data_IF_227117636830
#
_entry.id   IF_227117636830
#
_cell.length_a   1.000
_cell.length_b   1.000
_cell.length_c   1.000
_cell.angle_alpha   90.00
_cell.angle_beta   90.00
_cell.angle_gamma   90.00
#
_symmetry.space_group_name_H-M   'P 1'
#
loop_
_entity.id
_entity.type
_entity.pdbx_description
1 polymer ?
#
# COMPACT_ATOMS: atom_id res chain seq x y z
N UNK A 1 -29.66 -9.95 9.66
CA UNK A 1 -28.64 -8.92 9.64
C UNK A 1 -27.61 -9.72 10.38
N UNK A 2 -26.11 -9.99 9.69
CA UNK A 2 -24.86 -10.37 10.97
C UNK A 2 -24.03 -9.42 11.28
N UNK A 3 -23.46 -9.12 12.75
CA UNK A 3 -22.43 -8.40 13.11
C UNK A 3 -21.31 -9.38 13.47
N UNK A 4 -20.51 -9.67 12.12
CA UNK A 4 -19.16 -10.03 12.30
C UNK A 4 -18.12 -9.03 13.13
N UNK A 5 -17.65 -9.71 14.48
CA UNK A 5 -16.61 -8.90 15.32
C UNK A 5 -15.31 -8.80 14.78
N UNK A 6 -14.52 -8.20 13.85
CA UNK A 6 -13.10 -7.83 13.49
C UNK A 6 -11.92 -8.24 14.86
N UNK A 7 -11.73 -8.89 15.32
CA UNK A 7 -10.51 -9.13 16.32
C UNK A 7 -9.45 -8.57 16.13
N UNK A 8 -9.19 -8.04 15.17
CA UNK A 8 -8.13 -7.47 15.02
C UNK A 8 -7.99 -5.82 14.76
N UNK A 9 -9.23 -5.51 14.37
CA UNK A 9 -9.86 -4.14 14.28
C UNK A 9 -10.60 -3.71 15.99
N UNK A 10 -11.06 -4.44 16.71
CA UNK A 10 -11.93 -4.78 17.28
C UNK A 10 -13.12 -3.90 17.45
N UNK A 11 -13.79 -3.80 16.16
CA UNK A 11 -15.04 -3.37 15.36
C UNK A 11 -15.63 -4.30 14.94
N UNK A 12 -17.28 -4.01 15.31
CA UNK A 12 -17.97 -4.64 14.51
C UNK A 12 -18.31 -4.32 12.71
N UNK A 13 -18.74 -5.07 12.06
CA UNK A 13 -19.10 -4.68 10.79
C UNK A 13 -20.54 -5.66 10.64
N UNK A 14 -21.43 -4.55 10.77
CA UNK A 14 -22.76 -5.09 10.08
C UNK A 14 -22.52 -5.64 8.21
N UNK A 15 -23.44 -6.72 8.02
CA UNK A 15 -22.85 -7.72 6.74
C UNK A 15 -24.00 -7.56 6.30
N UNK A 16 -24.18 -7.52 5.09
CA UNK A 16 -25.74 -7.28 4.57
C UNK A 16 -25.51 -8.68 3.12
N UNK A 17 -26.23 -9.78 3.52
CA UNK A 17 -26.28 -10.73 2.65
C UNK A 17 -26.18 -10.34 1.14
N UNK A 18 -25.91 -10.67 0.09
CA UNK A 18 -26.35 -10.04 -0.98
C UNK A 18 -27.45 -10.56 -1.89
N UNK A 19 -27.69 -11.97 -1.01
CA UNK A 19 -29.18 -12.55 -1.13
C UNK A 19 -30.74 -12.19 -0.87
N UNK A 20 -30.50 -11.54 0.20
CA UNK A 20 -31.95 -11.26 0.66
C UNK A 20 -32.01 -9.58 0.42
N UNK A 21 -32.69 -9.37 -0.27
CA UNK A 21 -33.65 -8.25 -0.23
C UNK A 21 -33.89 -7.32 1.23
N UNK A 22 -33.23 -6.33 0.84
CA UNK A 22 -33.13 -5.76 2.22
C UNK A 22 -35.03 -5.18 2.90
N UNK A 23 -35.84 -5.92 2.49
CA UNK A 23 -37.25 -5.57 2.81
C UNK A 23 -37.24 -6.52 3.23
N UNK A 24 -36.84 -7.62 3.69
CA UNK A 24 -37.26 -9.04 4.53
C UNK A 24 -36.72 -9.58 5.37
N UNK A 25 -35.76 -8.77 6.19
CA UNK A 25 -34.39 -9.02 7.40
C UNK A 25 -34.99 -9.12 8.82
N UNK A 26 -36.32 -10.28 8.49
CA UNK A 26 -36.61 -10.99 10.20
C UNK A 26 -35.76 -12.52 10.11
N UNK A 27 -34.84 -12.35 9.30
CA UNK A 27 -34.17 -14.03 9.60
C UNK A 27 -33.12 -14.19 10.38
N UNK A 28 -32.97 -15.14 11.15
CA UNK A 28 -32.16 -15.86 12.44
C UNK A 28 -30.85 -15.73 12.28
N UNK A 29 -30.15 -15.34 13.19
CA UNK A 29 -29.04 -15.18 12.99
C UNK A 29 -28.02 -16.76 12.79
N UNK A 30 -28.76 -17.68 13.51
CA UNK A 30 -28.18 -19.30 13.68
C UNK A 30 -28.10 -19.72 12.04
N UNK A 31 -29.00 -19.38 10.64
CA UNK A 31 -28.99 -19.36 9.40
C UNK A 31 -28.47 -19.05 9.00
N UNK A 32 -26.88 -17.92 8.95
CA UNK A 32 -26.23 -17.23 8.43
C UNK A 32 -24.70 -18.41 9.04
N UNK A 33 -25.16 -18.99 10.56
CA UNK A 33 -23.61 -19.95 11.07
C UNK A 33 -23.88 -20.97 9.83
N UNK A 34 -24.78 -21.64 9.45
CA UNK A 34 -25.12 -23.01 8.98
C UNK A 34 -24.71 -22.61 7.58
N UNK A 35 -24.49 -21.18 7.19
CA UNK A 35 -23.66 -21.35 5.37
C UNK A 35 -22.49 -22.13 5.69
N UNK A 36 -22.68 -22.68 4.46
CA UNK A 36 -20.94 -23.49 4.44
C UNK A 36 -20.48 -22.61 3.78
N UNK A 37 -20.11 -21.37 3.58
CA UNK A 37 -19.54 -20.14 2.80
C UNK A 37 -18.57 -19.83 4.16
N UNK A 38 -19.15 -19.49 5.12
CA UNK A 38 -18.24 -18.96 6.18
C UNK A 38 -17.84 -19.86 6.82
N UNK A 39 -18.07 -21.00 6.99
CA UNK A 39 -17.16 -22.04 7.68
C UNK A 39 -15.88 -22.26 6.45
N UNK A 40 -15.96 -22.17 5.31
CA UNK A 40 -14.83 -22.38 4.41
C UNK A 40 -13.83 -21.38 4.49
N UNK A 41 -14.44 -19.95 4.34
CA UNK A 41 -13.69 -18.72 5.07
C UNK A 41 -13.05 -18.85 6.37
N UNK A 42 -13.29 -19.14 7.33
CA UNK A 42 -12.74 -18.67 8.47
C UNK A 42 -11.59 -20.07 8.77
N UNK A 43 -12.26 -21.39 8.20
CA UNK A 43 -11.03 -22.35 8.02
C UNK A 43 -10.08 -22.44 6.98
N UNK A 44 -9.81 -21.59 5.87
CA UNK A 44 -8.89 -21.08 5.15
C UNK A 44 -7.85 -19.74 5.65
N UNK A 45 -8.51 -19.05 6.30
CA UNK A 45 -7.14 -17.72 6.84
C UNK A 45 -7.25 -18.08 7.99
N UNK A 46 -6.92 -19.39 8.77
CA UNK A 46 -6.20 -19.84 9.82
C UNK A 46 -6.88 -19.25 11.29
N UNK A 47 -8.25 -18.89 11.34
CA UNK A 47 -8.78 -18.42 12.37
C UNK A 47 -9.68 -19.84 13.19
N UNK A 48 -8.70 -20.42 14.18
CA UNK A 48 -9.57 -21.87 14.66
C UNK A 48 -10.86 -21.15 15.06
N UNK A 49 -12.01 -21.79 14.62
CA UNK A 49 -13.17 -22.13 15.39
C UNK A 49 -12.74 -22.85 16.78
N UNK A 50 -13.13 -22.19 17.37
CA UNK A 50 -12.95 -22.76 19.08
C UNK A 50 -14.04 -23.88 19.00
N UNK A 51 -13.57 -24.81 19.70
CA UNK A 51 -14.06 -26.51 19.07
C UNK A 51 -15.55 -26.30 20.63
N UNK A 52 -15.52 -25.72 21.14
CA UNK A 52 -17.20 -25.20 21.76
C UNK A 52 -18.35 -25.29 21.30
N UNK A 53 -18.27 -24.57 19.94
CA UNK A 53 -19.24 -24.36 19.29
C UNK A 53 -20.15 -24.91 18.08
N UNK A 54 -19.72 -25.99 17.98
CA UNK A 54 -20.42 -27.16 17.00
C UNK A 54 -21.00 -27.92 17.86
N UNK A 55 -22.40 -28.25 17.65
CA UNK A 55 -23.19 -29.36 17.59
C UNK A 55 -24.12 -28.89 16.69
N UNK A 56 -23.89 -29.38 15.68
CA UNK A 56 -25.01 -28.79 14.23
C UNK A 56 -24.93 -30.37 13.64
N UNK A 57 -25.20 -31.56 13.64
CA UNK A 57 -25.01 -32.26 12.41
C UNK A 57 -26.04 -32.21 11.11
N UNK A 58 -24.77 -32.00 10.51
CA UNK A 58 -26.04 -31.33 8.74
C UNK A 58 -26.38 -32.44 8.12
N UNK A 59 -26.77 -32.89 8.01
CA UNK A 59 -27.92 -33.90 7.06
C UNK A 59 -27.98 -33.30 5.86
N UNK A 60 -27.30 -34.08 4.75
CA UNK A 60 -27.32 -33.78 3.43
C UNK A 60 -28.39 -33.07 2.65
N UNK A 61 -28.49 -32.36 2.28
CA UNK A 61 -29.19 -31.76 1.05
C UNK A 61 -28.32 -30.01 -0.12
N UNK A 62 -29.03 -30.42 -0.86
CA UNK A 62 -28.22 -30.78 -2.54
C UNK A 62 -27.92 -29.39 -2.91
N UNK A 63 -26.91 -29.40 -4.68
CA UNK A 63 -26.50 -28.55 -5.25
C UNK A 63 -27.85 -27.92 -5.80
N UNK A 64 -27.91 -26.44 -5.52
CA UNK A 64 -28.36 -25.93 -6.91
C UNK A 64 -27.67 -24.22 -6.68
N UNK A 65 -27.40 -23.83 -7.81
CA UNK A 65 -26.69 -23.16 -8.89
C UNK A 65 -27.13 -21.28 -8.13
N UNK A 66 -26.10 -21.10 -7.43
CA UNK A 66 -25.56 -20.28 -7.44
C UNK A 66 -23.97 -19.96 -6.72
N UNK A 67 -23.07 -19.59 -7.46
CA UNK A 67 -21.29 -19.53 -7.47
C UNK A 67 -21.31 -18.60 -6.38
N UNK A 68 -21.02 -18.60 -4.91
CA UNK A 68 -20.57 -18.09 -3.86
C UNK A 68 -19.48 -17.24 -4.81
N UNK A 69 -19.22 -15.77 -4.41
CA UNK A 69 -18.32 -14.87 -4.81
C UNK A 69 -17.13 -14.82 -3.30
N UNK A 70 -16.55 -15.92 -3.48
CA UNK A 70 -15.42 -16.23 -2.76
C UNK A 70 -14.41 -15.69 -3.39
N UNK A 71 -13.60 -14.51 -2.72
CA UNK A 71 -12.37 -14.31 -3.23
C UNK A 71 -11.70 -15.74 -3.25
N UNK A 72 -11.31 -16.19 -4.49
CA UNK A 72 -10.62 -17.92 -4.69
C UNK A 72 -9.33 -17.25 -5.38
N UNK A 73 -8.18 -17.30 -4.13
CA UNK A 73 -7.23 -17.46 -4.34
C UNK A 73 -6.38 -18.46 -5.43
N UNK A 74 -5.56 -18.26 -6.55
CA UNK A 74 -5.22 -18.60 -7.21
C UNK A 74 -6.06 -19.14 -8.22
N UNK A 75 -6.88 -18.59 -8.91
CA UNK A 75 -7.98 -18.96 -10.19
C UNK A 75 -7.62 -17.82 -11.26
N UNK A 76 -7.72 -18.14 -11.98
CA UNK A 76 -7.55 -17.82 -13.63
C UNK A 76 -9.09 -16.71 -13.66
N UNK A 77 -9.77 -16.95 -13.24
CA UNK A 77 -11.40 -16.66 -13.11
C UNK A 77 -11.16 -15.09 -12.58
N UNK A 78 -11.89 -13.52 -12.75
CA UNK A 78 -11.71 -12.37 -12.51
C UNK A 78 -12.45 -12.52 -10.64
N UNK A 79 -11.30 -12.35 -9.84
CA UNK A 79 -11.90 -12.56 -8.44
C UNK A 79 -12.10 -11.15 -7.98
N UNK A 80 -13.47 -11.36 -7.58
CA UNK A 80 -13.89 -10.08 -6.40
C UNK A 80 -13.98 -8.47 -6.78
N UNK A 81 -14.38 -8.42 -8.02
CA UNK A 81 -14.56 -6.78 -8.17
C UNK A 81 -15.77 -6.60 -9.41
N UNK A 82 -17.19 -6.71 -9.38
CA UNK A 82 -18.03 -6.48 -10.62
C UNK A 82 -17.62 -5.88 -11.68
N UNK A 83 -17.05 -6.47 -12.76
CA UNK A 83 -16.90 -5.98 -14.09
C UNK A 83 -17.22 -4.62 -13.88
N UNK A 84 -18.43 -3.93 -14.32
CA UNK A 84 -18.69 -2.75 -13.98
C UNK A 84 -18.30 -1.47 -13.12
N UNK A 85 -17.72 -1.91 -12.09
CA UNK A 85 -16.51 -1.19 -11.42
C UNK A 85 -14.56 -1.02 -11.94
N UNK A 86 -14.51 -1.68 -13.39
CA UNK A 86 -13.09 -1.47 -13.74
C UNK A 86 -13.43 -1.21 -15.15
N UNK A 87 -12.37 -0.42 -15.46
CA UNK A 87 -12.69 0.71 -17.17
C UNK A 87 -11.12 -0.32 -18.10
N UNK A 88 -11.44 -0.68 -19.04
CA UNK A 88 -10.75 -0.85 -19.96
C UNK A 88 -9.60 -0.22 -20.37
N UNK A 89 -8.19 -0.98 -20.02
CA UNK A 89 -6.77 0.04 -20.31
C UNK A 89 -7.34 1.50 -21.12
N UNK A 90 -7.39 1.15 -22.65
CA UNK A 90 -7.22 2.25 -23.14
C UNK A 90 -7.94 3.52 -23.06
N UNK A 91 -8.81 3.61 -21.83
CA UNK A 91 -9.73 4.53 -20.70
C UNK A 91 -8.44 5.17 -20.09
N UNK A 92 -7.46 4.48 -19.91
CA UNK A 92 -7.05 5.19 -18.62
C UNK A 92 -6.12 5.91 -18.95
N UNK A 93 -5.23 6.84 -19.39
CA UNK A 93 -4.40 7.27 -19.65
C UNK A 93 -2.85 6.71 -19.69
N UNK A 94 -2.58 6.79 -17.85
CA UNK A 94 -1.81 5.99 -17.47
C UNK A 94 -1.38 4.84 -18.00
N UNK A 95 -2.55 3.46 -18.24
CA UNK A 95 -2.23 2.38 -18.94
C UNK A 95 -2.35 2.35 -20.39
N UNK A 96 -3.05 3.15 -20.86
CA UNK A 96 -2.82 3.35 -22.38
C UNK A 96 -1.78 3.80 -22.86
N UNK A 97 -0.88 4.43 -22.17
CA UNK A 97 0.60 4.57 -22.79
C UNK A 97 1.54 3.17 -23.03
N UNK A 98 1.70 3.58 -24.92
CA UNK A 98 2.59 2.33 -25.48
C UNK A 98 3.83 2.16 -24.88
N UNK A 99 4.90 2.93 -23.97
CA UNK A 99 5.94 2.54 -23.22
C UNK A 99 4.98 1.84 -21.47
N UNK A 100 4.26 1.60 -21.81
CA UNK A 100 3.24 0.67 -20.44
C UNK A 100 3.47 -0.87 -20.74
N UNK A 101 4.21 -1.22 -19.67
CA UNK A 101 4.28 -2.80 -19.83
C UNK A 101 3.09 -3.39 -19.18
N UNK A 102 2.46 -4.34 -19.92
CA UNK A 102 1.13 -5.45 -20.08
C UNK A 102 1.06 -6.52 -19.55
N UNK A 103 0.75 -7.00 -18.54
CA UNK A 103 0.82 -8.31 -17.98
C UNK A 103 -0.51 -9.32 -17.95
N UNK A 104 -0.82 -9.83 -18.76
CA UNK A 104 -1.69 -10.45 -18.77
C UNK A 104 -2.04 -11.26 -17.58
N UNK A 105 -3.30 -11.54 -17.07
CA UNK A 105 -3.79 -11.98 -15.77
C UNK A 105 -3.35 -13.24 -15.62
N UNK A 106 -3.71 -14.26 -16.86
CA UNK A 106 -3.40 -15.86 -17.06
C UNK A 106 -2.31 -16.07 -16.75
N UNK A 107 -1.12 -14.98 -17.23
CA UNK A 107 0.43 -15.11 -17.52
C UNK A 107 0.87 -15.34 -15.71
N UNK A 108 0.05 -14.86 -14.62
CA UNK A 108 0.39 -14.55 -13.58
C UNK A 108 0.83 -16.24 -13.03
N UNK A 109 2.03 -16.77 -12.54
CA UNK A 109 2.12 -17.74 -11.84
C UNK A 109 2.53 -17.87 -10.41
N UNK A 110 2.50 -19.12 -10.06
CA UNK A 110 2.87 -19.00 -8.90
C UNK A 110 2.65 -17.73 -7.72
N UNK A 111 1.50 -18.15 -7.39
CA UNK A 111 0.62 -16.63 -6.55
C UNK A 111 0.60 -17.02 -5.93
N UNK A 112 0.95 -16.19 -4.33
CA UNK A 112 0.64 -16.85 -2.69
C UNK A 112 0.40 -15.65 -2.03
N UNK A 113 -0.54 -15.37 -1.57
CA UNK A 113 -1.49 -14.65 -0.41
C UNK A 113 -0.18 -13.53 0.40
N UNK A 114 0.04 -12.57 0.50
CA UNK A 114 0.79 -11.32 0.81
C UNK A 114 -0.02 -10.59 1.94
N UNK A 115 -0.73 -10.02 1.30
CA UNK A 115 -1.57 -9.02 2.51
C UNK A 115 -3.26 -8.84 1.64
N UNK A 116 -3.74 -8.20 2.42
CA UNK A 116 -5.38 -7.97 1.69
C UNK A 116 -4.68 -7.01 0.51
N UNK A 117 -5.44 -7.33 -0.96
CA UNK A 117 -4.98 -6.89 -2.13
C UNK A 117 -3.83 -7.05 -2.49
N UNK A 118 -2.69 -7.98 -2.43
CA UNK A 118 -1.59 -8.11 -2.57
C UNK A 118 -1.51 -9.66 -2.42
N UNK A 119 -0.36 -9.97 -3.67
CA UNK A 119 -0.01 -11.45 -3.89
C UNK A 119 1.44 -11.70 -4.15
N UNK A 120 2.53 -12.09 -3.61
CA UNK A 120 3.57 -12.43 -4.55
C UNK A 120 3.16 -13.39 -5.42
N UNK A 121 3.40 -13.34 -6.70
CA UNK A 121 3.89 -13.68 -7.65
C UNK A 121 4.86 -13.91 -8.86
N UNK A 122 5.05 -15.16 -9.64
CA UNK A 122 5.84 -14.70 -10.67
C UNK A 122 5.75 -14.42 -12.33
N UNK A 123 6.23 -13.41 -12.71
CA UNK A 123 6.41 -13.19 -14.59
C UNK A 123 7.28 -13.09 -15.31
N UNK A 124 6.81 -13.76 -16.58
CA UNK A 124 8.03 -13.91 -17.59
C UNK A 124 8.36 -12.75 -17.92
N UNK A 125 8.00 -12.01 -18.06
CA UNK A 125 8.38 -10.24 -18.37
C UNK A 125 9.47 -9.56 -17.23
N UNK A 126 8.72 -9.85 -15.70
CA UNK A 126 9.95 -8.92 -14.78
C UNK A 126 11.01 -9.82 -14.88
N UNK A 127 11.20 -11.17 -15.44
CA UNK A 127 12.62 -11.54 -15.28
C UNK A 127 12.60 -12.65 -14.13
N UNK A 128 13.80 -13.03 -13.40
CA UNK A 128 13.54 -14.64 -12.71
C UNK A 128 13.17 -13.88 -10.96
N UNK A 129 12.98 -12.58 -10.99
CA UNK A 129 12.44 -12.27 -9.58
C UNK A 129 11.09 -12.20 -9.64
N UNK A 130 10.67 -13.09 -8.09
CA UNK A 130 9.29 -12.47 -7.74
C UNK A 130 8.74 -11.08 -7.99
N UNK A 131 7.68 -11.09 -8.10
CA UNK A 131 7.02 -9.42 -8.30
C UNK A 131 5.56 -9.66 -7.68
N UNK A 132 5.49 -8.40 -6.83
CA UNK A 132 3.59 -8.47 -6.20
C UNK A 132 2.95 -7.29 -7.24
N UNK A 133 1.65 -8.46 -7.11
CA UNK A 133 0.33 -8.13 -7.67
C UNK A 133 -0.49 -7.66 -6.97
N UNK A 134 -0.60 -6.43 -6.96
CA UNK A 134 -1.51 -5.79 -6.11
C UNK A 134 -2.78 -5.01 -6.89
N UNK A 135 -3.85 -5.73 -6.64
CA UNK A 135 -5.30 -5.91 -7.40
C UNK A 135 -6.53 -5.08 -6.77
N UNK A 136 -7.20 -4.61 -7.53
CA UNK A 136 -8.35 -4.00 -7.37
C UNK A 136 -9.30 -5.05 -6.24
N UNK A 137 -9.42 -4.41 -5.10
CA UNK A 137 -10.19 -5.17 -4.29
C UNK A 137 -11.73 -4.99 -4.51
N UNK A 138 -13.02 -5.95 -3.60
CA UNK A 138 -14.31 -5.23 -3.96
C UNK A 138 -14.72 -4.44 -2.87
N UNK A 139 -15.06 -2.87 -4.01
CA UNK A 139 -15.39 -1.78 -2.81
C UNK A 139 -15.66 -0.98 -3.53
N UNK A 140 -16.53 -0.09 -3.33
CA UNK A 140 -17.47 0.79 -4.18
C UNK A 140 -15.68 2.25 -4.01
N UNK A 141 -15.73 2.59 -5.26
CA UNK A 141 -14.49 3.25 -5.61
C UNK A 141 -13.20 2.86 -5.23
N UNK A 142 -12.99 1.58 -4.92
CA UNK A 142 -11.41 0.81 -5.30
C UNK A 142 -11.08 0.54 -6.49
N UNK A 143 -11.67 0.72 -7.48
CA UNK A 143 -10.68 0.37 -8.80
C UNK A 143 -10.37 2.12 -9.02
N UNK A 144 -11.05 3.08 -9.00
CA UNK A 144 -10.56 4.58 -8.92
C UNK A 144 -9.36 4.96 -8.30
N UNK A 145 -8.94 4.61 -6.54
CA UNK A 145 -8.08 4.54 -6.32
C UNK A 145 -7.11 3.73 -6.53
N UNK A 146 -7.04 2.66 -7.02
CA UNK A 146 -6.08 2.17 -7.60
C UNK A 146 -5.44 2.42 -9.01
N UNK A 147 -6.46 3.22 -9.94
CA UNK A 147 -6.07 3.51 -11.12
C UNK A 147 -5.35 4.97 -10.82
N UNK A 148 -5.57 5.85 -9.57
CA UNK A 148 -4.43 7.10 -9.15
C UNK A 148 -3.24 6.11 -8.82
N UNK A 149 -3.61 5.21 -8.19
CA UNK A 149 -2.05 4.83 -7.77
C UNK A 149 -0.91 4.46 -8.82
N UNK A 150 -1.74 3.41 -10.09
CA UNK A 150 -0.78 3.63 -11.09
C UNK A 150 -0.46 5.39 -11.77
N UNK A 151 -1.48 5.50 -12.26
CA UNK A 151 -0.87 7.01 -12.56
C UNK A 151 -0.09 7.78 -11.73
N UNK A 152 0.23 8.14 -10.73
CA UNK A 152 1.08 8.45 -10.02
C UNK A 152 2.36 7.92 -9.78
N UNK A 153 2.29 6.59 -9.75
CA UNK A 153 3.45 5.48 -9.89
C UNK A 153 4.59 5.73 -11.55
N UNK A 154 3.87 5.77 -12.58
CA UNK A 154 4.01 6.17 -13.61
C UNK A 154 4.69 7.91 -14.30
N UNK A 155 4.00 8.75 -13.60
CA UNK A 155 4.09 10.10 -13.19
C UNK A 155 5.90 9.89 -12.96
N UNK A 156 5.72 9.10 -11.57
CA UNK A 156 6.97 9.37 -10.83
C UNK A 156 8.48 8.77 -11.87
N UNK A 157 7.93 7.54 -12.34
CA UNK A 157 9.08 6.62 -13.00
C UNK A 157 9.31 7.89 -14.64
N UNK A 158 8.78 8.75 -14.99
CA UNK A 158 8.85 9.49 -16.21
C UNK A 158 9.31 10.56 -16.26
N UNK A 159 8.69 11.19 -15.22
CA UNK A 159 8.14 12.85 -15.08
C UNK A 159 9.34 13.55 -14.24
N UNK A 160 9.25 12.63 -13.11
CA UNK A 160 10.27 13.08 -12.09
C UNK A 160 12.06 12.77 -12.09
N UNK A 161 12.54 13.70 -12.31
CA UNK A 161 14.13 13.27 -13.12
C UNK A 161 15.08 12.99 -11.79
N UNK A 162 14.94 11.41 -11.59
CA UNK A 162 16.18 10.97 -10.79
C UNK A 162 17.49 11.31 -10.92
N UNK A 163 17.83 12.95 -11.36
CA UNK A 163 18.94 13.38 -11.45
C UNK A 163 20.19 13.36 -10.47
N UNK A 164 20.95 13.30 -10.32
CA UNK A 164 21.95 13.02 -9.31
C UNK A 164 22.04 14.58 -8.96
N UNK A 165 22.23 14.76 -7.90
CA UNK A 165 22.69 16.34 -7.55
C UNK A 165 24.37 15.74 -7.39
N UNK A 166 25.31 16.86 -8.43
CA UNK A 166 26.79 16.28 -8.28
C UNK A 166 27.17 16.39 -6.73
N UNK A 167 27.91 15.09 -6.02
CA UNK A 167 27.76 14.73 -4.70
C UNK A 167 26.97 14.35 -4.15
N UNK A 168 25.44 13.81 -4.29
CA UNK A 168 24.44 13.12 -3.94
C UNK A 168 24.89 11.90 -4.18
N UNK A 169 24.83 11.03 -3.41
CA UNK A 169 24.95 9.54 -3.71
C UNK A 169 23.84 9.27 -4.30
N UNK A 170 23.49 8.57 -5.25
CA UNK A 170 22.37 7.61 -6.49
C UNK A 170 21.24 7.89 -5.22
N UNK A 171 20.63 8.57 -5.36
CA UNK A 171 19.18 9.05 -4.53
C UNK A 171 18.35 7.56 -4.96
N UNK A 172 18.25 6.84 -4.48
CA UNK A 172 16.82 5.90 -4.71
C UNK A 172 15.19 6.73 -4.71
N UNK A 173 14.62 6.04 -5.70
CA UNK A 173 13.34 6.62 -5.39
C UNK A 173 12.64 6.33 -4.57
N UNK A 174 12.03 6.89 -3.60
CA UNK A 174 11.55 6.41 -2.22
C UNK A 174 10.02 5.82 -2.39
N UNK A 175 9.68 5.13 -3.85
CA UNK A 175 8.55 4.40 -3.96
C UNK A 175 8.74 3.22 -4.83
N UNK A 176 8.28 2.18 -4.85
CA UNK A 176 8.28 1.10 -5.77
C UNK A 176 7.99 1.26 -7.31
N UNK A 177 8.92 0.97 -8.26
CA UNK A 177 8.61 1.37 -9.48
C UNK A 177 7.56 0.36 -10.07
N UNK A 178 6.73 0.72 -10.81
CA UNK A 178 5.46 -0.01 -11.85
C UNK A 178 6.23 -0.54 -12.52
N UNK A 179 6.15 -1.85 -12.45
CA UNK A 179 6.56 -3.51 -13.53
C UNK A 179 5.78 -3.19 -14.72
N UNK A 180 4.33 -2.98 -14.63
CA UNK A 180 3.46 -3.66 -15.66
C UNK A 180 2.03 -3.44 -14.39
N UNK A 181 0.99 -3.03 -15.93
CA UNK A 181 -0.57 -2.92 -15.74
C UNK A 181 -0.64 -4.02 -15.71
N UNK A 182 -1.75 -5.08 -15.09
CA UNK A 182 -2.52 -6.19 -15.22
C UNK A 182 -3.66 -6.32 -15.58
N UNK A 183 -4.33 -7.11 -16.80
CA UNK A 183 -5.57 -7.25 -17.33
C UNK A 183 -5.75 -8.19 -17.81
N UNK A 184 -6.99 -8.31 -17.46
CA UNK A 184 -7.76 -9.74 -17.87
C UNK A 184 -7.71 -10.05 -19.92
N UNK A 185 -8.86 -10.90 -19.91
CA UNK A 185 -8.81 -11.33 -21.43
C UNK A 185 -9.81 -9.81 -22.52
N UNK A 186 -10.50 -8.63 -21.25
CA UNK A 186 -11.44 -8.05 -21.93
C UNK A 186 -10.99 -6.47 -21.88
N UNK A 187 -9.31 -6.51 -21.37
CA UNK A 187 -8.35 -5.64 -21.18
C UNK A 187 -8.60 -4.60 -20.44
N UNK A 188 -9.71 -5.27 -19.14
CA UNK A 188 -10.20 -4.48 -17.93
C UNK A 188 -8.96 -4.75 -17.50
N UNK A 189 -8.20 -3.43 -16.59
CA UNK A 189 -7.68 -3.33 -15.78
C UNK A 189 -7.60 -3.70 -14.21
N UNK A 190 -7.24 -5.07 -14.33
CA UNK A 190 -7.07 -5.98 -12.36
C UNK A 190 -6.29 -5.14 -11.36
N UNK A 191 -5.65 -4.90 -11.68
CA UNK A 191 -4.20 -4.28 -11.39
C UNK A 191 -2.79 -4.02 -11.45
N UNK A 192 -1.52 -4.08 -10.62
CA UNK A 192 -0.75 -3.55 -11.05
C UNK A 192 0.43 -4.84 -10.78
N UNK A 193 1.81 -4.63 -11.37
CA UNK A 193 2.80 -5.28 -10.66
C UNK A 193 3.83 -4.08 -10.45
N UNK A 194 4.83 -4.60 -8.73
CA UNK A 194 5.55 -3.91 -8.58
C UNK A 194 6.44 -4.92 -7.90
N UNK A 195 8.16 -4.31 -7.48
CA UNK A 195 9.11 -5.21 -6.94
C UNK A 195 8.72 -5.72 -5.45
N UNK A 196 8.72 -6.85 -5.01
CA UNK A 196 8.59 -6.76 -3.35
C UNK A 196 9.70 -6.03 -2.77
N UNK A 197 9.21 -5.29 -2.08
CA UNK A 197 9.52 -3.87 -1.28
C UNK A 197 9.96 -4.03 0.23
N UNK A 198 9.90 -5.46 0.18
CA UNK A 198 10.49 -5.81 1.82
C UNK A 198 9.29 -5.90 3.19
N UNK A 199 9.85 -6.00 4.49
CA UNK A 199 8.94 -6.02 5.73
C UNK A 199 8.36 -4.71 6.01
N UNK A 200 6.62 -4.68 6.05
CA UNK A 200 6.18 -3.50 6.37
C UNK A 200 6.90 -2.77 8.10
N UNK A 201 6.79 -1.33 8.03
CA UNK A 201 7.59 -0.93 9.64
C UNK A 201 6.94 -1.76 11.08
N UNK A 202 5.44 -1.84 10.73
CA UNK A 202 4.81 -2.64 12.24
C UNK A 202 5.43 -3.95 12.15
N UNK A 203 5.98 -4.38 11.36
CA UNK A 203 6.27 -5.88 11.26
C UNK A 203 7.39 -6.38 11.18
N UNK A 204 8.87 -5.24 11.47
CA UNK A 204 9.70 -5.22 11.90
C UNK A 204 10.06 -6.04 13.47
N UNK A 205 11.48 -6.79 13.61
CA UNK A 205 11.72 -7.55 15.20
C UNK A 205 11.84 -6.16 16.04
N UNK A 206 11.92 -6.50 17.51
CA UNK A 206 11.65 -5.24 18.08
C UNK A 206 12.94 -4.52 18.02
N UNK A 207 12.73 -3.38 18.25
CA UNK A 207 14.00 -2.37 19.09
C UNK A 207 14.91 -2.33 17.45
N UNK A 208 14.41 -2.27 16.19
CA UNK A 208 14.45 -2.03 15.02
C UNK A 208 14.62 -1.06 14.22
N UNK A 209 13.65 -0.10 14.88
CA UNK A 209 13.27 1.49 14.31
C UNK A 209 14.54 2.15 14.30
N UNK A 210 15.09 2.82 13.23
CA UNK A 210 15.96 3.77 12.96
C UNK A 210 15.72 4.94 12.44
N UNK A 211 16.10 6.25 13.18
CA UNK A 211 15.53 7.20 12.70
C UNK A 211 15.93 7.72 11.21
N UNK A 212 17.03 7.18 10.32
CA UNK A 212 17.42 7.10 8.95
C UNK A 212 16.37 6.75 8.02
N UNK A 213 15.25 5.71 8.60
CA UNK A 213 14.40 5.39 8.17
C UNK A 213 13.13 5.95 7.79
N UNK A 214 12.96 7.19 8.85
CA UNK A 214 12.28 8.32 8.76
C UNK A 214 12.66 9.41 7.56
N UNK A 215 13.68 9.44 7.45
CA UNK A 215 14.73 10.58 6.68
C UNK A 215 14.31 10.25 4.64
N UNK A 216 14.26 8.65 4.41
CA UNK A 216 13.48 8.46 2.97
C UNK A 216 12.51 8.50 3.06
N UNK A 217 11.30 8.50 4.47
CA UNK A 217 9.90 8.87 4.29
C UNK A 217 9.93 10.55 4.15
N UNK A 218 10.45 11.24 4.75
CA UNK A 218 10.71 12.76 4.48
C UNK A 218 10.53 13.01 2.84
N UNK A 219 11.55 12.50 2.14
CA UNK A 219 11.86 12.47 1.33
C UNK A 219 10.87 11.74 0.06
N UNK A 220 10.02 11.10 0.66
CA UNK A 220 9.30 10.95 -0.54
C UNK A 220 8.02 11.46 -0.22
N UNK A 221 7.70 12.00 0.88
CA UNK A 221 6.84 13.22 1.10
C UNK A 221 6.97 14.40 0.68
N UNK A 222 8.00 14.72 0.35
CA UNK A 222 9.02 16.12 0.17
C UNK A 222 8.12 16.04 -1.35
N UNK A 223 8.81 14.74 -1.77
CA UNK A 223 8.74 14.27 -3.95
C UNK A 223 6.74 14.72 -3.76
N UNK A 224 5.71 14.08 -2.86
CA UNK A 224 4.37 14.30 -2.95
C UNK A 224 3.97 15.80 -3.02
N UNK A 225 4.48 16.68 -2.07
CA UNK A 225 4.04 17.81 -1.92
C UNK A 225 4.70 18.62 -3.15
N UNK A 226 5.72 17.87 -3.68
CA UNK A 226 5.46 18.69 -5.02
C UNK A 226 4.91 18.31 -6.31
N UNK A 227 4.01 17.78 -5.89
CA UNK A 227 3.38 17.23 -7.06
C UNK A 227 1.61 17.87 -7.42
N UNK A 228 1.34 18.66 -8.03
CA UNK A 228 -0.24 18.75 -8.38
C UNK A 228 -1.03 18.07 -8.32
N UNK A 229 -1.97 17.88 -8.00
CA UNK A 229 -3.21 16.27 -7.98
C UNK A 229 -3.41 16.82 -9.08
N UNK A 230 -3.97 17.36 -10.00
CA UNK A 230 -4.54 17.39 -11.34
C UNK A 230 -3.49 17.05 -12.51
N UNK A 231 -2.22 16.71 -12.26
CA UNK A 231 -1.22 16.14 -12.68
C UNK A 231 -1.39 14.59 -13.15
N UNK A 232 -1.75 14.08 -11.70
CA UNK A 232 -2.47 12.62 -11.44
C UNK A 232 -3.69 12.20 -11.87
N UNK A 233 -4.23 13.48 -11.78
CA UNK A 233 -5.92 13.42 -11.96
C UNK A 233 -6.37 13.36 -13.26
N UNK A 234 -5.74 13.93 -14.21
CA UNK A 234 -5.54 13.62 -16.01
C UNK A 234 -5.04 12.13 -16.05
N UNK A 235 -4.52 12.04 -15.37
CA UNK A 235 -3.50 10.86 -15.78
C UNK A 235 -4.75 9.11 -15.91
N UNK A 236 -5.47 9.43 -14.80
CA UNK A 236 -6.66 8.78 -14.72
C UNK A 236 -7.54 8.95 -14.89
N UNK A 237 -8.29 10.05 -15.31
CA UNK A 237 -9.49 10.66 -15.93
C UNK A 237 -9.69 10.05 -17.44
N UNK A 238 -10.84 9.76 -17.73
CA UNK A 238 -11.18 8.71 -19.05
C UNK A 238 -11.55 10.56 -19.61
N UNK A 239 -10.39 10.55 -20.93
CA UNK A 239 -10.24 12.28 -21.74
C UNK A 239 -11.82 12.10 -22.42
N UNK A 240 -12.75 11.35 -22.75
CA UNK A 240 -14.07 11.29 -23.37
C UNK A 240 -15.09 12.14 -22.20
N UNK A 241 -14.57 12.14 -21.16
CA UNK A 241 -15.54 12.58 -19.96
C UNK A 241 -15.25 13.82 -19.21
N UNK A 242 -16.24 14.98 -19.60
CA UNK A 242 -15.82 16.33 -19.79
C UNK A 242 -15.83 16.70 -18.01
N UNK A 243 -14.74 17.87 -17.47
CA UNK A 243 -14.43 17.93 -16.25
C UNK A 243 -15.32 18.68 -15.32
N UNK A 244 -15.86 18.39 -14.43
CA UNK A 244 -16.76 19.25 -13.97
C UNK A 244 -15.98 20.73 -13.10
N UNK A 245 -16.91 21.62 -12.33
CA UNK A 245 -16.15 22.39 -11.43
C UNK A 245 -15.79 21.73 -10.06
N UNK A 246 -16.34 20.82 -9.96
CA UNK A 246 -16.53 20.02 -8.28
C UNK A 246 -14.79 19.35 -8.80
N UNK A 247 -14.67 18.78 -9.49
CA UNK A 247 -13.60 17.90 -10.02
C UNK A 247 -12.42 18.88 -9.85
N UNK A 248 -12.54 20.27 -10.30
CA UNK A 248 -11.53 21.13 -10.71
C UNK A 248 -11.04 21.10 -9.02
N UNK A 249 -12.20 21.51 -8.12
CA UNK A 249 -11.85 21.75 -7.07
C UNK A 249 -10.92 20.53 -5.93
N UNK A 250 -11.68 19.54 -6.28
CA UNK A 250 -11.07 18.56 -5.80
C UNK A 250 -9.36 18.24 -6.09
N UNK A 251 -9.13 18.60 -7.78
CA UNK A 251 -7.83 18.50 -7.76
C UNK A 251 -6.77 20.09 -7.44
N UNK A 252 -7.60 20.38 -6.75
CA UNK A 252 -6.53 21.88 -6.15
C UNK A 252 -5.32 21.57 -5.35
N UNK A 253 -4.69 22.06 -5.06
CA UNK A 253 -3.93 21.86 -4.14
C UNK A 253 -2.27 20.78 -4.63
N UNK A 254 -1.82 20.41 -3.89
CA UNK A 254 -0.15 19.48 -3.92
C UNK A 254 -0.41 17.78 -3.39
N UNK A 255 -0.53 17.11 -4.46
CA UNK A 255 -0.22 15.17 -3.79
C UNK A 255 0.09 14.95 -2.19
N UNK A 256 -0.96 14.37 -1.35
CA UNK A 256 -0.55 13.92 -0.45
C UNK A 256 -0.52 12.14 -0.47
N UNK A 257 0.14 11.76 0.77
CA UNK A 257 -0.14 10.50 0.40
C UNK A 257 -1.32 10.10 0.81
N UNK A 258 -1.96 10.34 1.91
CA UNK A 258 -3.47 9.69 2.04
C UNK A 258 -3.77 9.08 3.00
N UNK A 259 -2.65 8.28 3.36
CA UNK A 259 -3.05 7.10 4.27
C UNK A 259 -1.39 6.76 4.76
N UNK A 260 -0.59 7.48 4.63
CA UNK A 260 0.57 7.41 5.62
C UNK A 260 0.63 6.80 7.07
N UNK A 261 0.88 5.45 7.18
CA UNK A 261 0.97 4.81 8.24
C UNK A 261 2.24 3.47 8.38
N UNK A 262 2.74 3.09 9.52
CA UNK A 262 3.54 2.07 9.50
C UNK A 262 3.63 0.86 8.62
N UNK A 263 2.06 0.01 8.22
CA UNK A 263 1.79 -1.26 7.26
C UNK A 263 1.81 -0.44 6.10
N UNK A 264 2.15 0.54 5.54
CA UNK A 264 2.54 1.37 4.10
C UNK A 264 3.96 1.66 3.65
N UNK A 265 4.86 1.78 4.75
CA UNK A 265 6.40 1.92 4.89
C UNK A 265 6.84 0.38 4.68
N UNK A 266 7.45 0.33 3.54
CA UNK A 266 8.20 -1.23 3.49
C UNK A 266 9.87 -0.64 3.80
N UNK A 267 10.32 -1.38 4.63
CA UNK A 267 11.82 -2.05 4.50
C UNK A 267 12.55 -3.22 3.77
N UNK A 268 12.88 -2.71 3.01
CA UNK A 268 13.97 -3.88 2.25
C UNK A 268 15.14 -3.96 3.00
N UNK A 269 15.17 -5.13 4.03
CA UNK A 269 16.23 -5.91 4.98
C UNK A 269 17.31 -5.87 4.19
N UNK A 270 17.85 -6.56 3.40
CA UNK A 270 18.56 -6.74 2.35
C UNK A 270 19.75 -5.86 1.99
N UNK A 271 18.69 -4.32 1.30
CA UNK A 271 19.40 -3.53 0.58
C UNK A 271 19.10 -1.73 1.64
N UNK A 272 19.05 -2.08 2.80
CA UNK A 272 18.29 -1.15 3.75
C UNK A 272 17.06 -0.13 3.09
N UNK A 273 17.13 -0.12 1.62
CA UNK A 273 15.63 0.63 0.97
C UNK A 273 14.47 0.92 1.94
N UNK A 274 14.41 2.08 2.47
CA UNK A 274 12.61 2.46 2.52
C UNK A 274 11.81 3.18 1.60
N UNK A 275 10.80 2.09 1.59
CA UNK A 275 9.90 2.23 0.32
C UNK A 275 8.54 2.77 0.99
N UNK A 276 7.37 4.02 0.07
CA UNK A 276 6.25 4.28 0.41
C UNK A 276 5.23 3.71 -0.59
N UNK A 277 4.28 2.66 -0.37
CA UNK A 277 3.58 2.21 -1.14
C UNK A 277 1.45 3.00 -0.33
N UNK A 278 1.05 2.22 -1.77
CA UNK A 278 -0.38 2.94 -0.85
C UNK A 278 -1.03 4.22 -1.17
N UNK A 279 -0.12 5.24 -2.20
CA UNK A 279 -0.16 6.61 -2.45
C UNK A 279 -1.50 6.79 -2.81
N UNK A 280 -2.06 8.06 -2.71
CA UNK A 280 -3.04 8.62 -3.28
C UNK A 280 -4.52 8.92 -2.56
N UNK A 281 -4.49 7.90 -1.41
CA UNK A 281 -5.72 7.21 -0.86
C UNK A 281 -6.04 8.31 0.59
N UNK A 282 -7.08 9.53 0.16
CA UNK A 282 -6.98 10.52 1.21
C UNK A 282 -8.59 10.10 1.71
N UNK A 283 -8.73 9.15 3.05
CA UNK A 283 -9.87 9.71 3.63
C UNK A 283 -10.42 10.55 4.17
N UNK A 284 -11.41 11.23 4.35
CA UNK A 284 -12.24 12.05 4.90
C UNK A 284 -11.68 12.40 6.93
N UNK A 285 -10.96 11.41 7.15
CA UNK A 285 -10.60 11.90 9.01
C UNK A 285 -8.93 11.91 8.79
N UNK A 286 -8.71 12.38 7.55
CA UNK A 286 -6.94 12.49 7.20
C UNK A 286 -6.40 13.82 7.59
N UNK A 287 -5.72 13.57 8.70
CA UNK A 287 -5.19 14.94 9.20
C UNK A 287 -3.84 15.20 8.59
N UNK A 288 -3.07 14.81 7.45
CA UNK A 288 -2.49 15.55 6.50
C UNK A 288 -1.15 14.81 6.69
N UNK A 289 -0.17 14.36 6.11
CA UNK A 289 0.99 13.84 6.07
C UNK A 289 2.06 13.68 7.37
N UNK A 290 2.02 15.11 7.50
CA UNK A 290 2.71 15.78 8.58
C UNK A 290 2.28 15.03 9.85
N UNK A 291 0.90 14.89 10.08
CA UNK A 291 0.43 14.63 11.64
C UNK A 291 0.62 12.90 11.64
N UNK A 292 0.27 12.57 10.55
CA UNK A 292 0.74 11.03 10.01
C UNK A 292 1.65 10.47 10.39
N UNK A 293 2.72 11.11 9.90
CA UNK A 293 4.45 11.13 9.97
C UNK A 293 4.30 10.68 11.99
N UNK A 294 3.66 12.18 12.73
CA UNK A 294 4.62 11.94 13.97
C UNK A 294 3.83 10.66 14.60
N UNK A 295 2.39 10.86 13.95
CA UNK A 295 1.37 9.36 14.67
C UNK A 295 2.21 7.82 14.75
N UNK A 296 2.60 7.99 13.47
CA UNK A 296 3.75 6.43 13.04
C UNK A 296 5.03 6.27 13.49
N UNK A 297 5.94 7.84 13.74
CA UNK A 297 7.01 7.75 14.56
C UNK A 297 6.67 7.49 16.16
N UNK A 298 5.45 7.78 17.07
CA UNK A 298 5.14 7.89 18.14
C UNK A 298 5.20 6.17 18.25
N UNK A 299 4.01 6.10 17.44
CA UNK A 299 3.59 4.49 17.61
C UNK A 299 4.85 3.33 17.06
N UNK A 300 5.84 3.66 16.56
CA UNK A 300 7.06 2.67 16.07
C UNK A 300 8.06 2.90 17.30
N UNK A 301 8.15 3.91 17.70
CA UNK A 301 9.27 4.00 19.19
C UNK A 301 8.76 3.24 20.22
N UNK A 302 7.28 3.13 20.52
CA UNK A 302 6.85 2.08 21.43
C UNK A 302 6.71 0.72 20.74
N UNK A 303 6.19 0.06 19.73
CA UNK A 303 6.31 -0.91 18.79
C UNK A 303 6.19 -0.72 17.29
N UNK A 304 7.41 -1.40 16.75
CA UNK A 304 8.32 -2.25 17.30
C UNK A 304 9.99 -2.35 18.44
N UNK A 305 9.72 -0.89 18.22
CA UNK A 305 10.45 0.02 19.21
C UNK A 305 11.82 0.42 18.21
N UNK A 306 12.49 1.77 19.26
CA UNK A 306 13.85 1.88 18.84
C UNK A 306 14.71 1.50 18.83
N UNK A 307 15.46 1.48 18.08
CA UNK A 307 17.25 0.59 18.13
C UNK A 307 18.11 0.65 19.59
N UNK A 308 17.77 2.46 19.80
CA UNK A 308 18.47 2.98 20.40
C UNK A 308 18.25 4.55 21.43
N UNK A 309 18.24 4.63 22.33
CA UNK A 309 18.06 6.24 22.78
C UNK A 309 18.24 7.40 22.43
N UNK A 310 19.47 7.00 21.24
CA UNK A 310 19.96 8.00 20.33
C UNK A 310 18.83 8.63 18.97
N UNK A 311 18.55 7.30 18.53
CA UNK A 311 17.07 7.40 17.77
C UNK A 311 16.00 7.65 18.24
N UNK A 312 15.95 7.45 19.52
CA UNK A 312 14.63 7.96 19.75
C UNK A 312 14.86 9.38 20.15
N UNK A 313 15.44 9.78 20.60
CA UNK A 313 16.00 11.42 20.54
C UNK A 313 15.99 11.87 19.09
N UNK A 314 16.76 11.45 18.28
CA UNK A 314 16.77 11.99 17.19
C UNK A 314 15.45 12.43 16.07
N UNK A 315 14.68 10.81 16.76
CA UNK A 315 12.83 10.66 16.20
C UNK A 315 12.26 11.91 16.89
N UNK A 316 12.30 12.59 18.15
CA UNK A 316 12.00 13.51 19.27
C UNK A 316 11.99 14.76 18.58
N UNK A 317 12.97 15.06 18.38
CA UNK A 317 13.63 16.71 17.47
C UNK A 317 12.51 16.12 15.95
N UNK A 318 13.19 15.24 15.24
CA UNK A 318 12.16 15.37 13.80
C UNK A 318 10.68 15.35 13.94
N UNK A 319 9.96 15.34 15.43
CA UNK A 319 8.57 14.98 15.82
C UNK A 319 8.51 16.63 16.31
N UNK A 320 8.94 17.52 16.65
CA UNK A 320 9.37 18.93 17.39
C UNK A 320 9.20 19.56 15.60
N UNK A 321 10.29 19.31 15.00
CA UNK A 321 10.55 20.28 13.76
C UNK A 321 9.15 19.92 13.14
N UNK A 322 8.20 18.78 12.59
CA UNK A 322 7.49 18.40 12.12
C UNK A 322 6.19 19.34 13.10
N UNK A 323 6.03 19.07 14.25
CA UNK A 323 4.72 20.21 14.88
C UNK A 323 4.87 21.36 14.29
N UNK A 324 5.96 22.27 14.12
CA UNK A 324 6.62 23.39 14.00
C UNK A 324 6.58 23.85 12.64
N UNK A 325 6.32 22.87 11.84
CA UNK A 325 5.71 23.16 10.42
C UNK A 325 7.14 23.21 9.19
N UNK A 326 8.19 22.70 9.69
CA UNK A 326 9.38 22.81 8.96
C UNK A 326 9.05 22.19 7.88
N UNK A 327 9.74 21.98 6.85
CA UNK A 327 9.24 21.81 4.81
C UNK A 327 10.39 20.44 5.13
N UNK A 328 9.65 19.17 4.83
CA UNK A 328 10.57 17.66 4.40
C UNK A 328 11.61 17.98 4.36
N UNK A 329 12.06 18.48 3.01
CA UNK A 329 12.94 18.87 2.44
C UNK A 329 14.03 19.14 3.81
N UNK A 330 13.92 20.31 4.47
CA UNK A 330 14.69 20.63 5.77
C UNK A 330 15.15 19.93 6.66
N UNK A 331 14.39 19.00 7.13
CA UNK A 331 14.11 18.17 8.07
C UNK A 331 15.31 17.15 7.76
N UNK A 332 14.49 16.50 6.68
CA UNK A 332 15.39 15.34 5.71
C UNK A 332 16.91 16.03 5.61
N UNK A 333 17.28 16.83 5.34
CA UNK A 333 18.69 17.17 4.88
C UNK A 333 19.32 17.28 6.60
N UNK A 334 18.60 17.78 7.38
CA UNK A 334 19.32 18.34 8.50
C UNK A 334 19.74 16.74 9.02
N UNK A 335 18.68 15.75 9.35
CA UNK A 335 19.28 14.42 9.51
C UNK A 335 20.03 13.31 8.80
N UNK A 336 20.13 13.83 7.57
CA UNK A 336 21.07 13.22 6.66
C UNK A 336 22.77 13.28 6.99
N UNK A 337 22.44 14.72 7.54
CA UNK A 337 24.09 15.04 7.95
C UNK A 337 24.60 15.10 8.97
N UNK A 338 23.41 14.68 10.20
CA UNK A 338 23.74 14.70 11.84
C UNK A 338 23.55 12.88 11.95
N UNK A 339 23.12 11.99 10.83
CA UNK A 339 23.43 10.68 10.80
C UNK A 339 24.28 9.57 9.97
N UNK A 340 24.37 10.96 9.24
CA UNK A 340 25.37 10.35 8.12
C UNK A 340 26.93 11.03 8.50
N UNK A 341 27.11 11.81 9.63
CA UNK A 341 28.44 11.31 10.19
C UNK A 341 28.98 10.24 11.30
N UNK A 342 29.31 9.33 10.83
CA UNK A 342 29.54 8.94 12.25
C UNK A 342 30.94 9.21 12.57
N UNK A 343 30.30 9.32 14.22
CA UNK A 343 31.47 9.88 15.13
C UNK A 343 32.55 8.48 15.16
N UNK A 344 33.82 9.27 14.33
CA UNK A 344 35.03 7.73 14.44
C UNK A 344 36.01 7.36 13.19
N UNK A 345 35.48 8.53 12.22
CA UNK A 345 36.60 8.04 11.59
C UNK A 345 37.82 9.63 11.51
N UNK A 346 37.32 10.96 12.19
CA UNK A 346 38.44 11.74 12.17
C UNK A 346 39.53 11.62 13.59
N UNK A 347 40.75 10.44 13.68
CA UNK A 347 41.90 10.34 14.54
C UNK A 347 42.57 9.22 13.27
N UNK A 348 43.16 10.01 12.40
CA UNK A 348 44.52 9.79 11.79
C UNK A 348 45.27 11.17 11.40
N UNK A 349 45.45 12.14 11.96
CA UNK A 349 46.21 13.26 11.51
C UNK A 349 47.06 13.75 12.83
N UNK A 350 47.81 13.07 13.79
CA UNK A 350 48.63 13.89 14.66
C UNK A 350 49.41 13.18 14.93
N UNK A 351 50.21 11.94 14.25
CA UNK A 351 51.22 10.77 14.11
C UNK A 351 51.81 10.42 13.53
N UNK A 352 52.38 11.85 12.33
CA UNK A 352 53.64 11.33 11.42
C UNK A 352 54.56 12.38 11.05
N UNK A 353 54.90 13.49 12.40
CA UNK A 353 56.00 14.61 12.56
C UNK A 353 56.54 14.69 13.50
N UNK A 354 57.06 13.26 13.91
CA UNK A 354 58.79 13.64 14.46
C UNK A 354 59.13 11.71 14.53
N UNK A 355 60.08 11.70 12.84
CA UNK A 355 60.42 10.89 12.46
C UNK A 355 61.31 11.40 11.53
N UNK A 356 61.98 12.38 11.35
CA UNK A 356 62.89 12.96 10.46
C UNK A 356 64.01 13.73 11.42
#
# INVERSE_FOLDING_TARGET
MAAVFDLRLRRWYHIFSPHVPPEDTDEDPDALWNDPYWFAVLRRTGHRARADFNEVEVTRSPVDSAESLVTRMNTDKPIGVLVYNLRRRPTIPACADPSMRVAPLHELSSRRYLAQSAELCSWEGAGPSDVVFKQVLHGWGESGRLYREIALLRYLELDVPTRPRPGASSRRHPFLPLIACVVDADELVRGFLCPYGGTPLDKLPQKSIKATMFVDVLHGLATLHNIPKWVVSERTRDPSVPVTEQQRAADEGMLQHGDLCARNVLLDEATGKVSLIDVGNSPYEYKGDRMALVEMMNALKEKPGASSEAEVKAMDEMEVMLRNGAPFEEIASLFESKLGRIPGTDSNETSRRQAS
#
